data_IF_912386715466
#
_entry.id   IF_912386715466
#
_cell.length_a   1.000
_cell.length_b   1.000
_cell.length_c   1.000
_cell.angle_alpha   90.00
_cell.angle_beta   90.00
_cell.angle_gamma   90.00
#
_symmetry.space_group_name_H-M   'P 1'
#
loop_
_entity.id
_entity.type
_entity.pdbx_description
1 polymer ?
#
# COMPACT_ATOMS: atom_id res chain seq x y z
N UNK A 1 -3.72 7.46 51.30
CA UNK A 1 -3.85 6.64 50.26
C UNK A 1 -4.29 7.78 48.56
N UNK A 2 -3.91 9.01 48.40
CA UNK A 2 -4.06 10.15 47.22
C UNK A 2 -2.91 9.30 46.45
N UNK A 3 -1.41 8.78 46.84
CA UNK A 3 -0.06 8.56 46.20
C UNK A 3 -0.43 7.39 45.04
N UNK A 4 -1.23 6.12 45.96
CA UNK A 4 -1.48 5.25 44.64
C UNK A 4 -2.08 5.44 43.75
N UNK A 5 -3.25 6.16 43.85
CA UNK A 5 -4.23 6.72 42.63
C UNK A 5 -3.91 7.14 41.91
N UNK A 6 -2.60 8.10 42.45
CA UNK A 6 -1.70 8.91 40.89
C UNK A 6 -0.62 7.55 40.37
N UNK A 7 -0.50 6.95 40.74
CA UNK A 7 0.51 5.90 40.44
C UNK A 7 -0.18 4.94 39.59
N UNK A 8 -1.55 4.57 39.47
CA UNK A 8 -2.32 3.46 38.95
C UNK A 8 -2.91 4.13 37.96
N UNK A 9 -3.55 5.79 37.68
CA UNK A 9 -3.60 6.37 36.82
C UNK A 9 -2.77 6.77 35.53
N UNK A 10 -1.46 6.80 36.19
CA UNK A 10 -0.09 6.70 35.17
C UNK A 10 0.00 5.86 34.64
N UNK A 11 -0.13 4.27 34.92
CA UNK A 11 -0.16 3.48 34.41
C UNK A 11 -0.85 2.94 33.80
N UNK A 12 -2.66 3.25 34.28
CA UNK A 12 -3.39 3.09 32.90
C UNK A 12 -3.15 3.90 31.97
N UNK A 13 -3.03 5.35 32.20
CA UNK A 13 -2.68 5.73 31.19
C UNK A 13 -1.73 5.81 30.05
N UNK A 14 -0.12 5.09 30.50
CA UNK A 14 0.75 4.72 29.51
C UNK A 14 0.08 3.32 28.59
N UNK A 15 -0.42 2.24 29.07
CA UNK A 15 -1.12 1.66 29.06
C UNK A 15 -2.35 2.11 27.55
N UNK A 16 -3.18 3.45 27.60
CA UNK A 16 -3.88 3.25 27.03
C UNK A 16 -3.16 4.20 25.47
N UNK A 17 -2.00 4.67 26.02
CA UNK A 17 -1.33 5.08 24.40
C UNK A 17 -0.45 4.37 23.99
N UNK A 18 -0.06 3.24 24.78
CA UNK A 18 0.19 1.98 24.12
C UNK A 18 -0.59 1.26 23.34
N UNK A 19 -1.33 1.27 22.98
CA UNK A 19 -2.96 0.58 22.53
C UNK A 19 -2.72 1.01 21.00
N UNK A 20 -2.73 2.68 21.43
CA UNK A 20 -3.10 3.62 20.36
C UNK A 20 -1.94 3.64 19.33
N UNK A 21 -0.54 3.02 19.58
CA UNK A 21 0.21 2.75 18.49
C UNK A 21 0.31 1.69 17.72
N UNK A 22 -0.67 0.83 18.74
CA UNK A 22 -0.91 -0.78 17.35
C UNK A 22 -1.82 -0.12 16.59
N UNK A 23 -2.17 0.59 16.46
CA UNK A 23 -3.69 1.01 15.40
C UNK A 23 -2.86 1.59 14.03
N UNK A 24 -1.54 1.76 14.07
CA UNK A 24 -1.11 2.19 12.65
C UNK A 24 -0.86 1.37 11.68
N UNK A 25 -1.86 1.10 11.09
CA UNK A 25 -1.58 0.08 9.62
C UNK A 25 -1.35 1.40 8.52
N UNK A 26 -0.55 0.67 7.55
CA UNK A 26 0.20 1.85 6.50
C UNK A 26 -0.94 1.30 5.55
N UNK A 27 -1.32 2.54 4.55
CA UNK A 27 -2.44 2.48 3.72
C UNK A 27 -1.65 1.92 2.38
N UNK A 28 -2.30 0.82 2.30
CA UNK A 28 -1.66 -0.15 0.87
C UNK A 28 -2.87 0.62 -0.18
N UNK A 29 -2.24 1.45 -1.16
CA UNK A 29 -2.91 1.84 -2.17
C UNK A 29 -3.14 0.44 -3.34
N UNK A 30 -4.04 -0.29 -4.17
CA UNK A 30 -4.28 -0.50 -5.01
C UNK A 30 -4.47 -0.14 -6.01
N UNK A 31 -3.50 -0.27 -7.29
CA UNK A 31 -3.85 0.13 -8.15
C UNK A 31 -4.08 -0.72 -9.43
N UNK A 32 -5.08 -0.55 -9.98
CA UNK A 32 -5.95 -1.43 -11.10
C UNK A 32 -5.99 -0.52 -12.41
N UNK A 33 -5.57 -1.19 -13.37
CA UNK A 33 -5.90 -0.96 -15.54
C UNK A 33 -5.30 -1.64 -16.29
N UNK A 34 -5.60 -1.41 -17.39
CA UNK A 34 -5.39 -2.42 -18.61
C UNK A 34 -4.06 -1.43 -19.68
N UNK A 35 -3.26 -2.01 -20.05
CA UNK A 35 -1.96 -1.45 -20.74
C UNK A 35 -2.85 -2.14 -22.10
N UNK A 36 -2.85 -1.11 -23.33
CA UNK A 36 -3.35 -0.94 -24.53
C UNK A 36 -2.17 -0.73 -25.63
N UNK A 37 -2.08 -1.12 -26.87
CA UNK A 37 -1.59 -0.46 -27.85
C UNK A 37 -1.94 1.19 -28.20
N UNK A 38 -0.95 1.77 -28.38
CA UNK A 38 -1.83 3.13 -28.40
C UNK A 38 -1.68 3.36 -30.22
N UNK A 39 -2.02 2.20 -31.08
CA UNK A 39 -1.68 2.72 -32.62
C UNK A 39 -3.28 1.88 -32.69
N UNK A 40 -3.74 0.69 -32.14
CA UNK A 40 -4.56 -0.61 -32.59
C UNK A 40 -5.54 -0.17 -31.50
N UNK A 41 -5.16 -0.05 -30.00
CA UNK A 41 -6.09 -0.09 -28.42
C UNK A 41 -6.51 -1.38 -28.07
N UNK A 42 -5.51 -2.25 -29.11
CA UNK A 42 -5.83 -3.48 -28.44
C UNK A 42 -4.67 -3.87 -27.05
N UNK A 43 -5.10 -5.12 -26.56
CA UNK A 43 -4.81 -4.90 -25.20
C UNK A 43 -3.05 -5.68 -25.18
N UNK A 44 -2.40 -5.16 -24.38
CA UNK A 44 -0.86 -5.86 -24.15
C UNK A 44 -1.26 -7.06 -23.18
N UNK A 45 -0.58 -8.22 -23.57
CA UNK A 45 -0.54 -8.94 -22.93
C UNK A 45 0.77 -9.23 -22.35
N UNK A 46 1.12 -10.01 -21.42
CA UNK A 46 2.56 -9.96 -20.70
C UNK A 46 3.01 -8.76 -20.46
N UNK A 47 2.65 -7.43 -20.71
CA UNK A 47 3.70 -6.21 -20.62
C UNK A 47 3.55 -6.71 -18.83
N UNK A 48 5.11 -5.90 -18.50
CA UNK A 48 5.14 -5.78 -16.74
C UNK A 48 4.90 -4.02 -16.17
N UNK A 49 4.24 -4.31 -15.53
CA UNK A 49 3.77 -2.93 -14.64
C UNK A 49 4.68 -3.00 -13.79
N UNK A 50 5.69 -2.26 -13.19
CA UNK A 50 5.93 -2.04 -11.87
C UNK A 50 6.47 -0.42 -11.25
N UNK A 51 6.50 -0.03 -10.01
CA UNK A 51 7.05 0.98 -9.51
C UNK A 51 8.52 1.17 -9.28
N UNK A 52 8.72 2.12 -9.57
CA UNK A 52 10.29 2.47 -10.40
C UNK A 52 10.77 3.01 -9.00
N UNK A 53 10.64 3.38 -8.08
CA UNK A 53 10.84 3.48 -6.78
C UNK A 53 11.23 2.26 -5.58
N UNK A 54 10.47 0.97 -6.61
CA UNK A 54 10.47 -0.35 -5.64
C UNK A 54 10.76 -1.39 -6.36
N UNK A 55 12.10 -1.85 -5.64
CA UNK A 55 12.32 -3.61 -6.28
C UNK A 55 11.59 -4.54 -6.03
N UNK A 56 11.00 -5.38 -6.95
CA UNK A 56 10.30 -6.46 -6.74
C UNK A 56 8.52 -5.97 -6.12
N UNK A 57 7.97 -4.64 -6.74
CA UNK A 57 6.82 -4.42 -6.40
C UNK A 57 6.30 -4.48 -7.95
N UNK A 58 6.25 -5.01 -8.73
CA UNK A 58 6.00 -5.26 -10.02
C UNK A 58 4.71 -6.37 -10.15
N UNK A 59 3.92 -6.55 -10.92
CA UNK A 59 2.55 -7.38 -11.81
C UNK A 59 2.51 -7.41 -13.19
N UNK A 60 2.25 -8.63 -13.78
CA UNK A 60 2.26 -8.57 -14.97
C UNK A 60 0.64 -8.66 -15.56
N UNK A 61 0.58 -8.31 -16.63
CA UNK A 61 -0.63 -7.73 -17.72
C UNK A 61 -1.26 -9.00 -17.61
N UNK A 62 -2.75 -9.49 -17.71
CA UNK A 62 -3.55 -10.73 -18.37
C UNK A 62 -3.63 -11.03 -19.31
N UNK A 63 -4.56 -11.30 -20.06
CA UNK A 63 -4.49 -11.64 -21.77
C UNK A 63 -5.66 -10.46 -22.27
N UNK A 64 -6.34 -10.01 -21.47
CA UNK A 64 -6.95 -8.91 -21.58
C UNK A 64 -6.29 -7.26 -20.86
N UNK A 65 -5.00 -7.32 -21.08
CA UNK A 65 -4.10 -6.49 -20.95
C UNK A 65 -4.71 -6.31 -19.81
N UNK A 66 -4.93 -6.46 -18.35
CA UNK A 66 -5.59 -5.79 -17.04
C UNK A 66 -4.22 -6.71 -15.99
N UNK A 67 -4.16 -5.24 -15.34
CA UNK A 67 -3.15 -5.45 -14.01
C UNK A 67 -3.81 -5.00 -12.70
N UNK A 68 -3.08 -5.62 -11.80
CA UNK A 68 -3.33 -5.30 -10.55
C UNK A 68 -2.23 -5.16 -9.71
N UNK A 69 -2.05 -3.69 -9.12
CA UNK A 69 -0.68 -3.84 -8.54
C UNK A 69 -0.84 -2.87 -6.87
N UNK A 70 -0.56 -4.09 -6.27
CA UNK A 70 -1.08 -3.84 -5.14
C UNK A 70 0.24 -2.81 -4.01
N UNK A 71 -0.13 -2.07 -2.73
CA UNK A 71 0.84 -1.97 -1.87
C UNK A 71 1.53 -0.43 -2.98
N UNK A 72 1.04 0.34 -3.34
CA UNK A 72 1.96 1.30 -3.90
C UNK A 72 1.49 2.58 -3.30
N UNK A 73 2.36 3.59 -3.11
CA UNK A 73 2.59 4.45 -2.48
C UNK A 73 1.61 5.67 -3.01
N UNK A 74 1.40 6.30 -2.64
CA UNK A 74 0.56 7.63 -2.96
C UNK A 74 1.13 8.38 -4.74
N UNK A 75 2.45 8.75 -4.20
CA UNK A 75 3.41 9.29 -5.16
C UNK A 75 4.27 8.39 -6.08
N UNK A 76 3.95 7.30 -5.99
CA UNK A 76 4.67 6.39 -7.11
C UNK A 76 4.64 6.42 -8.35
N UNK A 77 5.64 6.55 -8.92
CA UNK A 77 5.69 6.33 -10.37
C UNK A 77 5.87 4.66 -11.13
N UNK A 78 5.08 4.43 -12.11
CA UNK A 78 4.70 3.63 -12.33
C UNK A 78 5.95 3.44 -13.99
N UNK A 79 6.19 2.34 -14.06
CA UNK A 79 6.90 2.17 -15.48
C UNK A 79 6.52 0.76 -15.98
N UNK A 80 6.34 0.99 -17.30
CA UNK A 80 5.64 -0.07 -18.41
C UNK A 80 6.57 -0.24 -18.95
N UNK A 81 6.81 -1.65 -18.89
CA UNK A 81 7.99 -2.85 -20.17
C UNK A 81 7.39 -3.84 -20.83
#
# INVERSE_FOLDING_TARGET
MKSNQILTIKNTLTLLFGILVLSISAQNNTIRGTVTYATSGDPVIGATVRLQSATGSGTVTDVDGNYVLNNAPSNGTLEFS
#
